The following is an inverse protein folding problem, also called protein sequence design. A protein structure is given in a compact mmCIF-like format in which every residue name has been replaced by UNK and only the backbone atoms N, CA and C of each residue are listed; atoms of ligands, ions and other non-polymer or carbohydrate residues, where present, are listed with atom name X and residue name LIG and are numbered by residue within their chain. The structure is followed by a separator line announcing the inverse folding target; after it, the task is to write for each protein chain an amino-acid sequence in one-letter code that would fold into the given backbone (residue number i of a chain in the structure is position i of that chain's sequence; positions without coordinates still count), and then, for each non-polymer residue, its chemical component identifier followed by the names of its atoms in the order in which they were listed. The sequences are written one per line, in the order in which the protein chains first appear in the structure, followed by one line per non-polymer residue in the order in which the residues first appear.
data_IF_279875259207
#
_entry.id   IF_279875259207
#
_cell.length_a   1.000
_cell.length_b   1.000
_cell.length_c   1.000
_cell.angle_alpha   90.00
_cell.angle_beta   90.00
_cell.angle_gamma   90.00
#
_symmetry.space_group_name_H-M   'P 1'
#
loop_
_entity.id
_entity.type
_entity.pdbx_description
1 polymer ?
#
# COMPACT_ATOMS: atom_id res chain seq x y z
N UNK A 1 -42.54 43.85 3.99
CA UNK A 1 -41.24 43.26 4.54
C UNK A 1 -40.52 43.41 2.77
N UNK A 2 -39.64 44.51 1.89
CA UNK A 2 -38.68 44.13 1.27
C UNK A 2 -37.62 43.51 1.54
N UNK A 3 -37.44 42.61 0.84
CA UNK A 3 -35.63 42.01 0.66
C UNK A 3 -34.54 43.20 0.03
N UNK A 4 -33.95 42.85 0.92
CA UNK A 4 -32.54 43.83 0.57
C UNK A 4 -31.79 43.11 -0.01
N UNK A 5 -31.86 43.16 -1.81
CA UNK A 5 -30.62 42.70 -2.37
C UNK A 5 -29.45 42.52 -1.58
N UNK A 6 -29.33 41.15 -1.80
CA UNK A 6 -27.34 40.67 -1.88
C UNK A 6 -26.41 41.25 -2.36
N UNK A 7 -25.13 41.84 -1.85
CA UNK A 7 -24.23 42.90 -1.79
C UNK A 7 -23.64 42.42 -2.93
N UNK A 8 -23.34 42.69 -4.32
CA UNK A 8 -21.75 42.48 -5.02
C UNK A 8 -20.48 42.00 -4.15
N UNK A 9 -20.01 40.80 -4.96
CA UNK A 9 -18.86 40.34 -4.22
C UNK A 9 -18.07 41.51 -4.05
N UNK A 10 -16.72 42.02 -2.88
CA UNK A 10 -15.55 42.44 -3.90
C UNK A 10 -14.92 42.09 -3.86
N UNK A 11 -14.56 42.91 -5.64
CA UNK A 11 -13.09 42.25 -6.25
C UNK A 11 -11.44 42.12 -5.77
N UNK A 12 -11.82 42.79 -4.50
CA UNK A 12 -10.48 43.06 -3.54
C UNK A 12 -10.50 41.49 -2.56
N UNK A 13 -11.64 40.75 -2.69
CA UNK A 13 -11.15 39.14 -1.78
C UNK A 13 -10.49 38.68 -2.52
N UNK A 14 -9.49 37.93 -1.74
CA UNK A 14 -8.67 37.03 -2.45
C UNK A 14 -9.64 35.80 -2.77
N UNK A 15 -8.84 35.43 -3.73
CA UNK A 15 -9.25 34.23 -4.88
C UNK A 15 -9.37 32.79 -3.26
N UNK A 16 -11.11 32.87 -2.59
CA UNK A 16 -10.91 31.51 -1.97
C UNK A 16 -10.27 30.28 -2.40
N UNK A 17 -9.12 29.95 -1.62
CA UNK A 17 -8.17 28.65 -2.43
C UNK A 17 -9.15 27.85 -1.94
N UNK A 18 -10.31 27.22 -1.40
CA UNK A 18 -11.55 26.44 -1.72
C UNK A 18 -12.42 26.48 -2.54
N UNK A 19 -12.40 27.75 -3.32
CA UNK A 19 -13.65 27.88 -4.59
C UNK A 19 -13.67 27.26 -5.95
N UNK A 20 -13.18 25.65 -5.61
CA UNK A 20 -13.27 25.33 -7.02
C UNK A 20 -14.30 24.24 -7.16
N UNK A 21 -15.06 24.57 -5.80
CA UNK A 21 -16.73 23.45 -6.00
C UNK A 21 -17.78 24.27 -5.55
N UNK A 22 -18.33 25.51 -5.33
CA UNK A 22 -18.82 26.28 -5.44
C UNK A 22 -20.18 26.02 -5.95
N UNK A 23 -20.27 25.06 -6.84
CA UNK A 23 -22.01 24.57 -8.11
C UNK A 23 -21.99 23.92 -7.34
N UNK A 24 -21.81 22.53 -6.21
CA UNK A 24 -22.06 21.54 -5.44
C UNK A 24 -22.87 21.79 -4.28
N UNK A 25 -23.91 21.70 -4.39
CA UNK A 25 -24.96 21.76 -2.96
C UNK A 25 -24.56 21.02 -1.90
N UNK A 26 -24.44 21.60 -0.83
CA UNK A 26 -23.46 20.92 0.14
C UNK A 26 -23.92 19.89 1.02
N UNK A 27 -24.85 18.95 0.21
CA UNK A 27 -25.18 17.82 0.73
C UNK A 27 -25.61 16.54 -0.46
N UNK A 28 -24.68 16.51 -1.87
CA UNK A 28 -24.97 15.35 -2.19
C UNK A 28 -23.26 15.04 -1.94
N UNK A 29 -22.93 13.86 -1.01
CA UNK A 29 -22.30 13.38 -0.39
C UNK A 29 -22.16 12.32 -1.58
N UNK A 30 -20.44 12.54 -1.84
CA UNK A 30 -20.32 11.03 -3.67
C UNK A 30 -20.42 10.11 -2.52
N UNK A 31 -21.44 9.13 -3.00
CA UNK A 31 -21.93 7.78 -2.69
C UNK A 31 -20.36 7.10 -2.64
N UNK A 32 -20.06 6.78 -0.98
CA UNK A 32 -18.80 5.91 -0.77
C UNK A 32 -18.52 4.56 -1.47
N UNK A 33 -17.50 3.59 -2.04
CA UNK A 33 -18.03 2.32 -2.87
C UNK A 33 -18.60 1.52 -2.04
N UNK A 34 -19.96 0.82 -2.31
CA UNK A 34 -20.82 0.18 -1.48
C UNK A 34 -20.24 -1.29 -1.06
N UNK A 35 -20.78 -2.10 -0.31
CA UNK A 35 -19.86 -3.08 0.48
C UNK A 35 -19.72 -4.63 -0.70
N UNK A 36 -20.48 -4.65 -2.10
CA UNK A 36 -20.22 -5.05 -3.26
C UNK A 36 -19.23 -4.53 -3.73
N UNK A 37 -19.02 -3.63 -4.18
CA UNK A 37 -17.80 -2.63 -4.73
C UNK A 37 -16.36 -2.82 -3.83
N UNK A 38 -16.97 -3.11 -2.12
CA UNK A 38 -15.58 -2.87 -1.11
C UNK A 38 -15.11 -4.54 -1.80
N UNK A 39 -16.13 -5.75 -1.70
CA UNK A 39 -15.72 -6.72 -1.88
C UNK A 39 -15.38 -7.62 -3.40
N UNK A 40 -15.68 -6.64 -4.24
CA UNK A 40 -15.06 -7.09 -5.54
C UNK A 40 -13.23 -6.23 -5.64
N UNK A 41 -13.48 -4.74 -5.28
CA UNK A 41 -12.06 -4.47 -5.17
C UNK A 41 -11.17 -5.41 -4.26
N UNK A 42 -11.36 -6.22 -3.29
CA UNK A 42 -10.66 -7.21 -2.45
C UNK A 42 -10.41 -8.14 -3.25
N UNK A 43 -11.10 -8.75 -4.05
CA UNK A 43 -11.27 -10.15 -4.61
C UNK A 43 -10.35 -10.02 -6.10
N UNK A 44 -10.24 -8.09 -6.45
CA UNK A 44 -9.30 -7.89 -7.79
C UNK A 44 -8.18 -7.66 -7.04
N UNK A 45 -8.01 -7.39 -5.63
CA UNK A 45 -6.36 -6.98 -5.33
C UNK A 45 -5.77 -8.48 -4.95
N UNK A 46 -6.67 -9.20 -4.57
CA UNK A 46 -5.95 -10.42 -3.82
C UNK A 46 -5.60 -11.59 -5.27
N UNK A 47 -6.35 -11.31 -6.35
CA UNK A 47 -6.18 -12.09 -7.50
C UNK A 47 -5.03 -11.14 -8.32
N UNK A 48 -4.95 -9.81 -8.16
CA UNK A 48 -4.45 -9.43 -8.93
C UNK A 48 -2.31 -9.53 -8.42
N UNK A 49 -2.24 -9.53 -7.25
CA UNK A 49 -1.66 -9.60 -6.13
C UNK A 49 -0.96 -11.27 -6.72
N UNK A 50 -1.54 -12.12 -6.14
CA UNK A 50 -1.48 -13.79 -6.88
C UNK A 50 -0.84 -13.71 -8.42
N UNK A 51 -1.82 -13.28 -9.12
CA UNK A 51 -1.54 -13.37 -10.65
C UNK A 51 0.04 -12.75 -11.14
N UNK A 52 0.30 -11.54 -10.35
CA UNK A 52 1.77 -10.45 -10.20
C UNK A 52 2.88 -11.56 -9.90
N UNK A 53 2.58 -12.23 -8.54
CA UNK A 53 3.74 -13.01 -7.53
C UNK A 53 4.12 -14.53 -8.44
N UNK A 54 2.60 -14.94 -8.97
CA UNK A 54 3.59 -16.03 -10.25
C UNK A 54 4.15 -15.40 -11.25
N UNK A 55 3.56 -14.64 -12.12
CA UNK A 55 4.36 -14.03 -13.17
C UNK A 55 5.52 -13.63 -12.95
N UNK A 56 6.00 -13.18 -11.66
CA UNK A 56 7.30 -12.62 -10.95
C UNK A 56 8.11 -13.59 -10.59
N UNK A 57 7.71 -15.00 -10.01
CA UNK A 57 7.99 -15.82 -9.12
C UNK A 57 9.19 -16.66 -10.22
N UNK A 58 9.11 -16.43 -11.07
CA UNK A 58 10.22 -17.31 -12.53
C UNK A 58 11.53 -16.49 -13.06
N UNK A 59 11.39 -15.32 -12.65
CA UNK A 59 12.18 -14.24 -13.31
C UNK A 59 13.46 -13.20 -11.85
N UNK A 60 12.54 -13.53 -10.24
CA UNK A 60 13.23 -12.31 -9.44
C UNK A 60 13.12 -13.73 -8.24
N UNK A 61 13.99 -13.25 -6.89
CA UNK A 61 14.00 -13.52 -5.83
C UNK A 61 12.49 -14.04 -5.08
N UNK A 62 12.32 -14.86 -4.37
CA UNK A 62 10.55 -14.89 -4.00
C UNK A 62 10.25 -13.84 -3.21
N UNK A 63 11.10 -13.47 -2.32
CA UNK A 63 10.74 -11.95 -1.70
C UNK A 63 10.25 -10.68 -2.31
N UNK A 64 11.39 -10.89 -2.96
CA UNK A 64 10.99 -9.85 -4.25
C UNK A 64 10.29 -9.34 -4.99
N UNK A 65 9.81 -10.70 -5.61
CA UNK A 65 8.43 -11.19 -6.27
C UNK A 65 7.16 -11.05 -5.41
N UNK A 66 7.16 -11.38 -4.13
CA UNK A 66 6.05 -10.85 -3.31
C UNK A 66 5.79 -9.45 -3.11
N UNK A 67 7.27 -8.22 -2.74
CA UNK A 67 7.18 -7.23 -2.66
C UNK A 67 6.75 -6.42 -3.90
N UNK A 68 7.18 -6.80 -5.24
CA UNK A 68 6.68 -6.24 -6.41
C UNK A 68 5.00 -6.50 -6.47
N UNK A 69 4.57 -7.64 -6.29
CA UNK A 69 3.36 -8.11 -6.79
C UNK A 69 2.15 -7.34 -5.54
N UNK A 70 2.74 -7.37 -4.16
CA UNK A 70 1.79 -6.89 -3.52
C UNK A 70 1.87 -5.32 -3.89
N UNK A 71 2.85 -4.38 -3.89
CA UNK A 71 2.60 -3.04 -4.82
C UNK A 71 2.28 -2.87 -5.71
N UNK A 72 2.31 -3.52 -6.64
CA UNK A 72 1.40 -3.52 -7.83
C UNK A 72 0.48 -3.81 -7.75
N UNK A 73 -0.11 -4.98 -6.85
CA UNK A 73 -1.49 -5.72 -7.35
C UNK A 73 -2.30 -4.98 -6.74
N UNK A 74 -1.68 -4.78 -4.80
CA UNK A 74 -2.71 -4.40 -4.05
C UNK A 74 -2.83 -2.46 -4.17
N UNK A 75 -1.21 -2.14 -4.55
CA UNK A 75 -1.27 -0.84 -4.23
C UNK A 75 -1.81 -0.36 -5.83
N UNK A 76 -1.67 -0.98 -6.57
CA UNK A 76 -2.73 -0.49 -7.67
C UNK A 76 -4.37 0.02 -7.83
N UNK A 77 -4.84 -1.54 -7.12
CA UNK A 77 -6.23 -0.98 -6.84
C UNK A 77 -6.70 -0.63 -5.52
N UNK A 78 -5.85 -0.72 -4.31
CA UNK A 78 -6.13 0.67 -3.50
C UNK A 78 -5.97 2.10 -3.94
N UNK A 79 -5.21 2.43 -4.94
CA UNK A 79 -5.15 4.16 -5.76
C UNK A 79 -6.49 3.72 -6.28
N UNK A 80 -6.90 3.36 -7.23
CA UNK A 80 -7.96 3.43 -7.75
C UNK A 80 -9.38 3.08 -7.31
N UNK A 81 -9.14 2.74 -6.33
CA UNK A 81 -10.17 2.85 -5.37
C UNK A 81 -10.06 4.11 -4.30
N UNK A 82 -9.01 4.80 -4.14
CA UNK A 82 -8.62 5.86 -3.64
C UNK A 82 -8.96 7.08 -3.65
N UNK A 83 -9.61 7.11 -5.39
CA UNK A 83 -9.74 8.24 -5.77
C UNK A 83 -11.75 8.35 -5.19
N UNK A 84 -12.05 7.34 -5.14
CA UNK A 84 -13.16 7.58 -4.72
C UNK A 84 -13.97 7.31 -3.12
N UNK A 85 -12.50 7.87 -2.50
CA UNK A 85 -12.63 8.29 -0.74
C UNK A 85 -13.30 9.97 -0.74
N UNK A 86 -14.22 10.17 -0.34
CA UNK A 86 -14.60 11.54 -0.10
C UNK A 86 -13.45 12.18 0.56
N UNK A 87 -13.69 13.70 0.04
CA UNK A 87 -13.15 14.74 0.93
C UNK A 87 -13.21 14.86 2.62
N UNK A 88 -12.38 15.56 3.06
CA UNK A 88 -10.86 15.38 2.48
C UNK A 88 -10.06 14.49 2.82
N UNK A 89 -9.26 13.96 1.31
CA UNK A 89 -8.94 12.76 1.19
C UNK A 89 -7.60 12.42 2.28
N UNK A 90 -6.63 13.67 2.42
CA UNK A 90 -5.55 13.14 3.55
C UNK A 90 -5.39 12.64 4.77
N UNK A 91 -6.86 13.19 5.46
CA UNK A 91 -6.73 12.47 6.75
C UNK A 91 -7.64 10.95 7.17
N UNK A 92 -8.52 10.89 5.82
CA UNK A 92 -9.27 9.88 5.71
C UNK A 92 -8.57 8.42 5.17
N UNK A 93 -7.67 9.02 4.37
CA UNK A 93 -6.35 8.07 3.44
C UNK A 93 -5.30 7.51 4.65
N UNK A 94 -4.78 8.11 5.87
CA UNK A 94 -3.96 7.84 6.79
C UNK A 94 -3.10 8.53 6.76
N UNK A 95 -3.04 9.71 5.52
CA UNK A 95 -1.91 10.45 5.63
C UNK A 95 -1.86 11.48 6.84
N UNK A 96 -2.25 11.20 7.79
CA UNK A 96 -2.58 11.98 9.08
C UNK A 96 -0.94 11.84 9.53
N UNK A 97 -0.26 12.68 9.63
CA UNK A 97 1.26 12.89 10.12
C UNK A 97 2.03 12.22 9.40
N UNK A 98 2.66 11.91 8.04
CA UNK A 98 3.49 11.92 7.08
C UNK A 98 3.98 13.35 7.58
N UNK A 99 5.33 14.16 8.40
CA UNK A 99 5.72 14.70 8.11
C UNK A 99 5.61 15.41 6.77
N UNK A 100 6.13 16.35 6.48
CA UNK A 100 6.95 16.55 5.05
C UNK A 100 8.59 16.31 5.09
N UNK A 101 8.94 16.43 6.11
CA UNK A 101 10.19 16.25 6.45
C UNK A 101 10.40 14.62 6.67
N UNK A 102 9.64 13.95 7.24
CA UNK A 102 9.52 12.27 6.74
C UNK A 102 9.01 11.74 5.20
N UNK A 103 8.26 12.75 5.10
CA UNK A 103 8.25 12.45 3.28
C UNK A 103 9.54 12.28 2.40
N UNK A 104 10.21 13.62 2.69
CA UNK A 104 11.23 13.27 2.40
C UNK A 104 12.37 13.09 2.18
N UNK A 105 12.71 12.38 3.74
CA UNK A 105 13.44 11.29 4.06
C UNK A 105 13.41 9.99 3.69
N UNK A 106 11.78 9.68 3.57
CA UNK A 106 11.36 8.78 3.14
C UNK A 106 12.01 8.35 1.61
N UNK A 107 11.38 9.66 0.52
CA UNK A 107 11.83 9.60 -0.73
C UNK A 107 13.40 9.45 -0.62
N UNK A 108 14.57 10.20 -0.32
CA UNK A 108 15.94 10.43 -0.14
C UNK A 108 16.30 8.50 0.04
N UNK A 109 15.59 7.78 0.60
CA UNK A 109 15.91 6.28 0.98
C UNK A 109 15.58 5.60 -0.72
N UNK A 110 15.40 6.04 -1.44
CA UNK A 110 15.41 5.97 -3.14
C UNK A 110 16.68 5.34 -3.66
N UNK A 111 17.27 6.88 -3.64
CA UNK A 111 18.55 6.78 -4.20
C UNK A 111 19.58 6.18 -3.06
N UNK A 112 19.48 5.79 -1.96
CA UNK A 112 19.71 4.95 -0.85
C UNK A 112 19.82 3.53 -1.39
N UNK A 113 18.54 3.28 -1.44
CA UNK A 113 18.18 2.09 -2.29
C UNK A 113 18.97 1.39 -3.25
N UNK A 114 19.10 2.31 -4.51
CA UNK A 114 19.59 2.45 -5.62
C UNK A 114 21.42 2.62 -5.42
N UNK A 115 21.79 3.22 -4.51
CA UNK A 115 23.39 2.69 -4.56
C UNK A 115 23.89 2.39 -3.87
N UNK A 116 22.75 1.51 -2.74
CA UNK A 116 23.12 0.52 -2.60
C UNK A 116 23.08 -1.16 -3.41
N UNK A 117 22.52 -0.88 -4.38
CA UNK A 117 22.18 -1.70 -5.76
C UNK A 117 23.28 -1.72 -6.28
N UNK A 118 23.69 -0.31 -6.70
CA UNK A 118 25.26 0.01 -7.61
C UNK A 118 26.39 -0.53 -6.64
N UNK A 119 26.52 -0.73 -5.25
CA UNK A 119 27.38 -0.78 -4.26
C UNK A 119 27.49 -2.32 -4.50
N UNK A 120 26.62 -3.03 -4.34
CA UNK A 120 26.15 -4.52 -4.70
C UNK A 120 27.09 -4.72 -6.36
N UNK A 121 26.33 -4.68 -6.90
CA UNK A 121 27.11 -4.62 -8.22
C UNK A 121 29.02 -4.42 -8.17
N UNK A 122 29.01 -2.72 -8.27
CA UNK A 122 30.77 -2.74 -8.14
C UNK A 122 31.28 -3.67 -7.30
N UNK A 123 31.07 -4.50 -6.05
CA UNK A 123 31.35 -4.98 -5.39
C UNK A 123 31.52 -6.31 -5.73
N UNK A 124 30.74 -6.78 -6.35
CA UNK A 124 31.10 -7.98 -7.18
C UNK A 124 31.68 -8.01 -8.72
N UNK A 125 31.64 -6.94 -9.18
CA UNK A 125 32.39 -6.55 -10.14
C UNK A 125 33.90 -6.16 -9.88
N UNK A 126 34.57 -5.76 -8.71
CA UNK A 126 35.82 -5.12 -8.01
C UNK A 126 36.35 -6.61 -7.41
N UNK A 127 35.51 -7.63 -6.78
CA UNK A 127 36.02 -8.80 -6.34
C UNK A 127 36.33 -10.00 -7.20
N UNK A 128 35.91 -9.80 -8.70
CA UNK A 128 35.51 -10.47 -9.35
C UNK A 128 35.07 -11.47 -9.39
N UNK A 129 33.67 -11.78 -8.51
CA UNK A 129 33.16 -12.50 -8.25
C UNK A 129 33.60 -14.19 -8.89
N UNK A 130 34.92 -14.43 -8.34
CA UNK A 130 35.37 -15.94 -8.22
C UNK A 130 34.09 -17.21 -7.79
N UNK A 131 34.13 -17.62 -8.84
CA UNK A 131 33.04 -19.23 -8.98
C UNK A 131 33.25 -19.48 -7.99
N UNK A 132 33.21 -19.67 -6.81
CA UNK A 132 33.47 -20.23 -5.15
C UNK A 132 34.18 -19.51 -4.30
N UNK A 133 33.97 -18.22 -3.87
CA UNK A 133 33.74 -18.15 -2.28
C UNK A 133 32.52 -18.70 -1.85
N UNK A 134 32.79 -19.30 -1.09
CA UNK A 134 31.82 -19.88 0.18
C UNK A 134 31.29 -18.71 0.94
N UNK A 135 30.09 -18.55 0.21
CA UNK A 135 29.26 -17.50 1.24
C UNK A 135 29.57 -17.95 2.33
N UNK A 136 29.97 -16.95 3.62
CA UNK A 136 30.05 -17.38 4.71
C UNK A 136 28.14 -17.51 4.82
N UNK A 137 28.15 -18.68 5.94
CA UNK A 137 26.61 -18.71 6.13
C UNK A 137 25.81 -18.33 6.96
N UNK A 138 26.27 -17.50 7.55
CA UNK A 138 26.02 -16.58 8.52
C UNK A 138 25.49 -15.01 7.88
N UNK A 139 25.82 -14.86 6.57
CA UNK A 139 25.91 -13.72 6.16
C UNK A 139 25.13 -13.45 4.98
N UNK A 140 24.13 -14.94 4.94
CA UNK A 140 23.50 -15.22 3.88
C UNK A 140 22.21 -14.89 4.62
N UNK A 141 22.00 -15.31 5.90
CA UNK A 141 20.91 -15.53 6.55
C UNK A 141 20.16 -14.59 7.10
N UNK A 142 21.75 -13.45 7.44
CA UNK A 142 21.18 -11.80 7.84
C UNK A 142 20.39 -11.37 7.14
N UNK A 143 20.76 -11.62 5.74
CA UNK A 143 20.92 -10.74 4.61
C UNK A 143 18.98 -10.97 4.43
N UNK A 144 18.71 -13.00 4.55
CA UNK A 144 17.47 -13.27 4.32
C UNK A 144 16.54 -12.04 4.88
N UNK A 145 16.71 -12.72 6.64
CA UNK A 145 16.17 -12.33 7.51
C UNK A 145 15.66 -10.75 7.55
N UNK A 146 16.47 -10.17 7.18
CA UNK A 146 16.53 -8.33 6.71
C UNK A 146 15.31 -7.91 5.65
N UNK A 147 15.35 -8.38 4.47
CA UNK A 147 14.96 -8.99 3.30
C UNK A 147 13.44 -9.39 3.62
N UNK A 148 13.03 -10.35 4.31
CA UNK A 148 11.31 -10.73 5.21
C UNK A 148 11.18 -10.02 5.67
N UNK A 149 11.92 -9.32 7.10
CA UNK A 149 11.45 -7.99 8.04
C UNK A 149 10.75 -6.93 7.20
N UNK A 150 11.74 -5.96 5.62
CA UNK A 150 11.39 -5.05 5.14
C UNK A 150 9.93 -5.70 4.11
N UNK A 151 9.91 -6.65 3.58
CA UNK A 151 8.82 -7.14 2.86
C UNK A 151 7.50 -7.39 3.80
N UNK A 152 7.28 -8.11 4.65
CA UNK A 152 6.31 -9.07 5.66
C UNK A 152 5.87 -7.78 6.31
N UNK A 153 6.62 -6.70 7.24
CA UNK A 153 6.61 -6.03 8.57
C UNK A 153 6.81 -4.35 7.73
N UNK A 154 6.88 -4.60 6.95
CA UNK A 154 7.08 -2.77 6.08
C UNK A 154 6.56 -3.00 5.44
N UNK A 155 6.36 -3.22 4.07
CA UNK A 155 5.84 -3.19 2.39
C UNK A 155 4.56 -3.93 2.80
N UNK A 156 4.35 -5.31 3.02
CA UNK A 156 2.81 -5.34 3.26
C UNK A 156 2.11 -5.11 4.24
N UNK A 157 2.71 -5.21 5.40
CA UNK A 157 1.92 -4.41 6.43
C UNK A 157 1.52 -3.20 6.45
N UNK A 158 2.02 -1.96 5.46
CA UNK A 158 2.04 -0.83 5.39
C UNK A 158 0.91 -0.82 4.18
N UNK A 159 0.89 -1.57 3.22
CA UNK A 159 -0.28 -1.28 2.09
C UNK A 159 -1.37 -2.11 2.60
N UNK A 160 -1.01 -2.95 3.24
CA UNK A 160 -2.70 -3.84 3.73
C UNK A 160 -3.14 -2.82 5.00
N UNK A 161 -2.64 -2.33 5.41
CA UNK A 161 -3.27 -1.23 6.61
C UNK A 161 -3.85 0.02 5.72
N UNK A 162 -3.19 0.82 4.88
CA UNK A 162 -3.26 2.01 3.96
C UNK A 162 -5.02 0.76 3.43
N UNK A 163 -4.58 0.35 2.66
CA UNK A 163 -5.92 -0.80 1.78
C UNK A 163 -7.17 -0.45 2.63
N UNK A 164 -7.00 -1.26 3.76
CA UNK A 164 -7.87 -1.92 4.50
C UNK A 164 -8.81 -0.60 5.82
N UNK A 165 -7.72 -0.14 6.13
CA UNK A 165 -8.74 0.79 6.90
C UNK A 165 -8.49 2.15 6.03
N UNK A 166 -7.59 2.63 5.33
CA UNK A 166 -7.81 3.85 4.88
C UNK A 166 -8.79 3.57 3.70
N UNK A 167 -8.85 2.80 2.99
CA UNK A 167 -9.77 2.82 1.80
C UNK A 167 -11.42 2.24 2.10
N UNK A 168 -10.89 0.94 2.33
CA UNK A 168 -12.43 -0.06 2.81
C UNK A 168 -13.11 0.25 3.84
N UNK A 169 -12.26 0.41 5.47
CA UNK A 169 -12.88 0.51 6.16
C UNK A 169 -13.84 1.89 6.56
N UNK A 170 -12.83 3.38 5.58
CA UNK A 170 -13.74 4.18 5.78
C UNK A 170 -15.13 4.21 5.09
N UNK A 171 -15.22 3.98 4.01
CA UNK A 171 -16.68 3.67 2.77
C UNK A 171 -17.35 2.97 3.81
N UNK A 172 -17.03 1.96 4.25
CA UNK A 172 -18.20 1.09 5.31
C UNK A 172 -18.51 1.53 6.45
N UNK A 173 -17.65 2.13 7.33
CA UNK A 173 -18.34 3.18 8.39
C UNK A 173 -19.31 4.18 7.89
N UNK A 174 -18.54 4.79 7.00
CA UNK A 174 -19.75 5.89 6.51
C UNK A 174 -20.94 5.46 6.34
N UNK A 175 -21.48 4.71 5.21
CA UNK A 175 -22.42 3.80 5.07
C UNK A 175 -23.12 2.91 6.17
N UNK A 176 -22.74 2.56 6.85
CA UNK A 176 -23.14 1.15 7.72
C UNK A 176 -22.93 1.51 9.70
N UNK A 177 -21.98 2.64 9.72
CA UNK A 177 -22.03 2.58 11.23
C UNK A 177 -20.61 2.36 11.61
N UNK A 178 -19.99 2.80 12.56
CA UNK A 178 -18.93 2.71 13.04
C UNK A 178 -18.65 0.76 13.45
N UNK A 179 -19.17 0.09 14.17
CA UNK A 179 -19.30 -1.22 14.41
C UNK A 179 -19.12 -2.39 13.15
N UNK A 180 -20.71 -1.89 12.32
CA UNK A 180 -20.91 -2.45 11.56
C UNK A 180 -19.67 -2.63 10.04
N UNK A 181 -19.08 -0.81 9.71
CA UNK A 181 -18.16 -0.90 8.92
C UNK A 181 -16.63 -1.74 9.38
N UNK A 182 -16.63 -1.83 10.47
CA UNK A 182 -15.46 -2.31 11.87
C UNK A 182 -15.11 -3.88 11.19
N UNK A 183 -16.52 -4.54 11.36
CA UNK A 183 -16.70 -5.87 11.25
C UNK A 183 -16.49 -6.66 9.91
N UNK A 184 -16.93 -5.53 8.99
CA UNK A 184 -17.40 -5.68 7.31
C UNK A 184 -15.77 -5.75 7.20
N UNK A 185 -15.02 -5.05 7.45
CA UNK A 185 -13.16 -5.14 7.07
C UNK A 185 -12.75 -5.76 7.50
N UNK A 186 -12.69 -6.26 8.34
CA UNK A 186 -12.33 -7.57 9.36
C UNK A 186 -12.57 -8.95 8.29
N UNK A 187 -14.11 -8.73 8.22
CA UNK A 187 -14.27 -9.86 7.13
C UNK A 187 -13.62 -10.06 5.78
N UNK A 188 -13.61 -8.69 5.34
CA UNK A 188 -12.76 -8.68 3.55
C UNK A 188 -10.92 -8.77 3.72
N UNK A 189 -10.32 -8.21 5.30
CA UNK A 189 -9.08 -8.39 5.40
C UNK A 189 -8.76 -9.93 5.50
N UNK A 190 -9.71 -10.75 6.09
CA UNK A 190 -9.98 -12.43 6.49
C UNK A 190 -9.86 -12.72 5.21
N UNK A 191 -10.47 -12.68 4.23
CA UNK A 191 -11.31 -13.07 2.72
C UNK A 191 -9.27 -12.78 1.84
N UNK A 192 -9.31 -11.43 2.03
CA UNK A 192 -7.80 -11.22 1.12
C UNK A 192 -6.55 -12.10 1.69
N UNK A 193 -6.43 -12.22 2.93
CA UNK A 193 -5.73 -13.20 3.52
C UNK A 193 -5.98 -14.89 3.22
N UNK A 194 -6.83 -14.94 3.41
CA UNK A 194 -7.36 -16.48 2.53
C UNK A 194 -7.18 -16.85 0.64
N UNK A 195 -7.32 -15.84 0.16
CA UNK A 195 -7.25 -15.41 -1.28
C UNK A 195 -5.89 -15.60 -1.64
N UNK A 196 -5.07 -13.99 -1.23
CA UNK A 196 -3.74 -13.83 -1.33
C UNK A 196 -3.01 -14.67 -0.53
N UNK A 197 -2.96 -15.27 0.61
CA UNK A 197 -1.82 -15.45 1.51
C UNK A 197 -1.76 -16.77 1.67
N UNK A 198 -2.96 -17.83 1.25
CA UNK A 198 -3.27 -19.58 1.47
C UNK A 198 -2.22 -19.92 0.52
N UNK A 199 -1.70 -18.92 -0.67
CA UNK A 199 -0.59 -19.39 -1.49
C UNK A 199 0.69 -19.35 -1.38
N UNK A 200 0.89 -18.11 -0.88
CA UNK A 200 2.22 -17.48 -0.31
C UNK A 200 3.25 -17.74 0.80
N UNK A 201 1.98 -18.21 2.41
CA UNK A 201 2.64 -18.17 3.74
C UNK A 201 3.19 -20.01 3.60
N UNK A 202 2.79 -20.77 2.95
CA UNK A 202 2.91 -22.66 3.18
C UNK A 202 4.51 -22.39 2.69
N UNK A 203 4.64 -21.52 1.39
CA UNK A 203 6.38 -21.68 0.52
C UNK A 203 7.09 -20.62 1.41
N UNK A 204 7.12 -19.47 2.39
CA UNK A 204 7.56 -18.60 2.92
C UNK A 204 8.06 -19.57 4.17
N UNK A 205 7.29 -20.19 4.81
CA UNK A 205 7.42 -21.27 5.81
C UNK A 205 7.98 -21.85 5.74
N UNK A 206 8.10 -22.80 4.53
CA UNK A 206 8.91 -23.42 4.20
C UNK A 206 10.49 -23.42 3.76
N UNK A 207 10.49 -22.49 2.81
CA UNK A 207 11.50 -21.76 2.63
C UNK A 207 12.31 -21.45 4.07
N UNK A 208 12.04 -20.79 5.16
CA UNK A 208 12.54 -20.38 6.28
C UNK A 208 12.63 -21.70 7.21
N UNK A 209 11.73 -22.31 7.24
CA UNK A 209 12.22 -23.77 7.91
C UNK A 209 13.53 -24.88 6.87
N UNK A 210 13.06 -24.80 5.65
CA UNK A 210 14.41 -25.52 5.35
C UNK A 210 15.79 -24.08 5.22
N UNK A 211 15.68 -23.00 5.75
CA UNK A 211 16.79 -22.61 5.92
C UNK A 211 17.49 -23.02 7.53
N UNK A 212 16.71 -22.88 7.76
CA UNK A 212 16.99 -22.87 9.11
C UNK A 212 16.97 -24.82 9.50
N UNK A 213 16.76 -25.63 8.80
CA UNK A 213 17.00 -26.68 8.64
C UNK A 213 18.61 -27.04 8.42
N UNK A 214 19.02 -26.15 7.42
CA UNK A 214 20.49 -26.59 6.59
C UNK A 214 21.26 -26.06 6.93
N UNK A 215 21.66 -25.69 8.22
CA UNK A 215 22.79 -24.38 8.94
C UNK A 215 23.58 -25.13 8.81
#
# INVERSE_FOLDING_TARGET
MSAVPPNPPDPSDPPDPQGGDAGRAPGEAQPSPGPFVALGLCIAAAFATTLLFVAFAGTMDLLASRALAVVLGLGSIGALAAVHVPPPHGPRLGFRGLDSGALGATLLLIPVALLTSEVDNLVRAALGASPGFPDAPVERDVVIWLQTLVVFVGIEAILEEWFFRGVVQQGSVDRWGRLRGVLWCGLLYGLYAALGRATSNAEAIAIVAQSAALG
#
